data_IF_293295809099
#
_entry.id   IF_293295809099
#
_cell.length_a   1.000
_cell.length_b   1.000
_cell.length_c   1.000
_cell.angle_alpha   90.00
_cell.angle_beta   90.00
_cell.angle_gamma   90.00
#
_symmetry.space_group_name_H-M   'P 1'
#
loop_
_entity.id
_entity.type
_entity.pdbx_description
1 polymer ?
#
# COMPACT_ATOMS: atom_id res chain seq x y z
N UNK A 1 -8.71 -8.49 5.76
CA UNK A 1 -8.14 -6.80 5.67
C UNK A 1 -7.30 -6.61 4.47
N UNK A 2 -5.82 -6.80 5.49
CA UNK A 2 -4.27 -6.69 5.24
C UNK A 2 -4.53 -7.61 3.62
N UNK A 3 -4.53 -8.53 3.54
CA UNK A 3 -4.26 -9.44 2.38
C UNK A 3 -4.65 -8.67 1.29
N UNK A 4 -6.69 -8.80 1.36
CA UNK A 4 -7.13 -7.62 0.34
C UNK A 4 -6.49 -6.44 -0.43
N UNK A 5 -5.81 -5.39 0.61
CA UNK A 5 -5.35 -4.34 1.16
C UNK A 5 -4.16 -4.18 -0.25
N UNK A 6 -3.40 -5.30 0.21
CA UNK A 6 -2.00 -5.53 -0.66
C UNK A 6 -2.40 -6.16 -1.67
N UNK A 7 -3.17 -7.26 -2.13
CA UNK A 7 -3.80 -7.76 -3.59
C UNK A 7 -3.95 -6.24 -4.40
N UNK A 8 -5.41 -5.84 -3.74
CA UNK A 8 -5.26 -4.32 -4.80
C UNK A 8 -4.10 -3.46 -4.84
N UNK A 9 -3.66 -3.43 -4.44
CA UNK A 9 -2.25 -2.42 -3.88
C UNK A 9 -1.45 -2.96 -5.34
N UNK A 10 -1.06 -3.99 -5.57
CA UNK A 10 0.02 -4.89 -6.52
C UNK A 10 -0.59 -4.93 -7.40
N UNK A 11 -1.57 -6.01 -7.74
CA UNK A 11 -2.28 -6.56 -8.42
C UNK A 11 -3.43 -5.46 -9.68
N UNK A 12 -3.75 -4.79 -9.20
CA UNK A 12 -5.20 -3.75 -9.13
C UNK A 12 -4.23 -2.34 -10.06
N UNK A 13 -4.38 -2.87 -11.14
CA UNK A 13 -3.46 -1.46 -12.21
C UNK A 13 -4.29 0.18 -12.32
N UNK A 14 -5.41 -0.18 -11.94
CA UNK A 14 -6.22 1.21 -11.88
C UNK A 14 -5.54 2.05 -10.57
N UNK A 15 -5.68 1.09 -9.53
CA UNK A 15 -5.53 1.97 -8.50
C UNK A 15 -4.25 1.99 -8.03
N UNK A 16 -3.01 1.35 -8.78
CA UNK A 16 -1.75 1.55 -8.87
C UNK A 16 -1.60 3.08 -9.70
N UNK A 17 -2.31 3.24 -10.46
CA UNK A 17 -2.27 4.29 -11.83
C UNK A 17 -2.72 5.48 -10.76
N UNK A 18 -3.46 5.69 -9.48
CA UNK A 18 -4.27 6.35 -9.27
C UNK A 18 -3.85 6.79 -8.27
N UNK A 19 -2.81 5.92 -7.30
CA UNK A 19 -2.16 6.55 -6.05
C UNK A 19 -0.56 6.81 -6.82
N UNK A 20 0.16 6.55 -8.03
CA UNK A 20 1.24 6.93 -7.96
C UNK A 20 0.80 8.71 -8.84
N UNK A 21 -0.15 8.44 -9.85
CA UNK A 21 -0.14 9.68 -10.45
C UNK A 21 -0.68 11.05 -9.57
N UNK A 22 -0.66 10.54 -8.69
CA UNK A 22 -1.32 11.44 -6.75
C UNK A 22 -0.09 12.22 -6.50
N UNK A 23 0.10 13.29 -7.89
CA UNK A 23 1.12 14.86 -7.24
C UNK A 23 0.29 15.80 -6.40
N UNK A 24 -0.85 15.56 -5.95
CA UNK A 24 -0.95 16.64 -5.20
C UNK A 24 -1.87 15.76 -4.02
N UNK A 25 -1.75 16.49 -2.51
CA UNK A 25 -2.51 15.66 -1.45
C UNK A 25 -4.05 15.87 -1.55
N UNK A 26 -4.74 16.45 -2.23
CA UNK A 26 -6.19 16.07 -2.46
C UNK A 26 -6.16 15.08 -3.41
N UNK A 27 -5.40 14.91 -4.54
CA UNK A 27 -5.27 13.71 -5.37
C UNK A 27 -5.29 12.39 -4.65
N UNK A 28 -3.97 12.48 -3.49
CA UNK A 28 -4.11 11.72 -2.58
C UNK A 28 -5.37 10.80 -1.97
N UNK A 29 -5.96 11.93 -1.47
CA UNK A 29 -6.77 11.90 -0.85
C UNK A 29 -8.02 10.85 -1.29
N UNK A 30 -8.30 11.55 -2.37
CA UNK A 30 -9.25 10.76 -3.26
C UNK A 30 -9.11 9.27 -3.88
N UNK A 31 -7.51 9.09 -4.17
CA UNK A 31 -7.08 7.78 -4.41
C UNK A 31 -7.41 6.72 -3.32
N UNK A 32 -7.20 7.24 -2.00
CA UNK A 32 -7.67 6.47 -0.60
C UNK A 32 -8.77 6.04 -0.65
N UNK A 33 -9.12 7.65 -1.21
CA UNK A 33 -11.10 7.01 -0.78
C UNK A 33 -12.05 5.95 -1.74
N UNK A 34 -11.31 6.25 -3.07
CA UNK A 34 -12.21 5.19 -4.14
C UNK A 34 -11.24 3.86 -3.47
N UNK A 35 -10.14 3.66 -2.90
CA UNK A 35 -9.28 2.35 -2.77
C UNK A 35 -10.21 2.02 -1.34
N UNK A 36 -10.80 3.11 -0.06
CA UNK A 36 -11.36 2.80 0.71
C UNK A 36 -12.97 1.99 0.22
N UNK A 37 -13.50 2.69 -0.74
CA UNK A 37 -14.79 2.60 -0.91
C UNK A 37 -14.66 0.95 -1.44
N UNK A 38 -13.60 0.81 -2.37
CA UNK A 38 -13.46 -0.85 -2.81
C UNK A 38 -12.93 -1.64 -2.85
N UNK A 39 -12.28 -1.52 -1.24
CA UNK A 39 -12.18 -2.60 -0.39
C UNK A 39 -13.13 -2.82 0.39
N UNK A 40 -13.85 -1.42 0.97
CA UNK A 40 -15.36 -2.38 1.75
C UNK A 40 -15.79 -2.67 0.95
N UNK A 41 -17.08 -2.91 -0.11
CA UNK A 41 -17.20 -3.15 -1.29
C UNK A 41 -16.76 -5.03 -1.30
N UNK A 42 -15.41 -5.07 -1.32
CA UNK A 42 -14.95 -6.58 -1.56
C UNK A 42 -14.94 -7.37 -0.34
N UNK A 43 -15.10 -6.39 0.87
CA UNK A 43 -14.98 -7.29 2.38
C UNK A 43 -16.42 -7.25 3.46
N UNK A 44 -17.50 -6.40 2.78
CA UNK A 44 -18.39 -6.40 3.42
C UNK A 44 -18.88 -5.43 4.36
N UNK A 45 -17.47 -4.26 4.78
CA UNK A 45 -17.15 -3.80 5.62
C UNK A 45 -17.15 -2.14 5.63
N UNK A 46 -17.95 -1.43 6.31
CA UNK A 46 -17.64 0.07 5.93
C UNK A 46 -15.88 0.36 6.57
N UNK A 47 -15.27 1.03 5.46
CA UNK A 47 -13.66 1.54 5.63
C UNK A 47 -13.69 2.43 5.23
N UNK A 48 -12.56 3.61 5.85
CA UNK A 48 -12.33 4.58 5.55
C UNK A 48 -11.38 4.96 5.27
N UNK A 49 -11.02 6.16 4.27
CA UNK A 49 -9.76 6.25 3.64
C UNK A 49 -8.77 6.46 4.41
N UNK A 50 -8.70 7.18 5.67
CA UNK A 50 -7.58 7.59 6.72
C UNK A 50 -7.56 6.00 7.46
N UNK A 51 -7.90 4.79 7.32
CA UNK A 51 -8.37 3.47 7.81
C UNK A 51 -7.20 2.99 7.12
N UNK A 52 -7.47 3.25 5.77
CA UNK A 52 -6.94 2.22 4.52
C UNK A 52 -5.53 2.94 4.78
N UNK A 53 -5.21 4.65 4.38
CA UNK A 53 -3.83 5.08 4.25
C UNK A 53 -3.30 4.32 5.26
N UNK A 54 -3.60 4.82 6.82
CA UNK A 54 -3.12 4.37 7.87
C UNK A 54 -2.14 3.16 8.64
N UNK A 55 -2.73 2.20 7.89
CA UNK A 55 -2.70 0.55 7.70
C UNK A 55 -1.50 0.52 6.74
N UNK A 56 -2.31 0.81 5.48
CA UNK A 56 -0.91 0.71 4.53
C UNK A 56 0.32 1.94 4.94
N UNK A 57 0.80 2.58 5.74
CA UNK A 57 1.73 3.62 6.02
C UNK A 57 2.63 2.42 6.94
N UNK A 58 1.67 1.81 7.61
CA UNK A 58 2.14 1.28 8.83
C UNK A 58 3.07 -0.53 8.21
N UNK A 59 2.00 -0.95 7.30
CA UNK A 59 2.81 -1.96 6.51
C UNK A 59 3.85 -2.00 5.75
N UNK A 60 4.17 -0.65 4.94
CA UNK A 60 4.94 0.12 4.31
C UNK A 60 6.92 0.55 5.33
N UNK A 61 6.06 0.90 6.44
CA UNK A 61 6.84 0.70 7.70
C UNK A 61 7.40 -0.34 8.36
N UNK A 62 6.89 -1.74 8.30
CA UNK A 62 7.40 -2.47 8.72
C UNK A 62 7.94 -3.46 8.16
N UNK A 63 7.86 -3.55 6.82
CA UNK A 63 8.52 -4.07 5.64
C UNK A 63 9.98 -3.23 5.23
N UNK A 64 9.85 -1.77 5.31
CA UNK A 64 11.31 -1.50 5.58
C UNK A 64 11.95 -1.60 6.41
N UNK A 65 11.73 -2.00 7.92
CA UNK A 65 12.18 -2.07 8.93
C UNK A 65 12.86 -3.91 8.74
N UNK A 66 11.97 -4.65 8.58
CA UNK A 66 11.78 -6.34 7.86
C UNK A 66 13.17 -6.05 6.99
N UNK A 67 13.41 -5.44 5.94
CA UNK A 67 14.29 -5.35 4.97
C UNK A 67 15.87 -4.81 5.38
N UNK A 68 15.65 -3.67 6.06
CA UNK A 68 17.26 -3.14 7.00
C UNK A 68 17.27 -4.22 7.87
N UNK A 69 16.96 -4.98 8.69
CA UNK A 69 17.24 -5.95 10.01
C UNK A 69 17.71 -7.15 8.58
N UNK A 70 17.31 -7.61 7.64
CA UNK A 70 17.64 -8.97 6.61
C UNK A 70 19.02 -8.09 6.12
N UNK A 71 19.18 -7.05 5.47
CA UNK A 71 20.78 -6.30 5.44
C UNK A 71 21.45 -6.55 5.78
N UNK A 72 20.90 -5.72 7.10
CA UNK A 72 22.22 -5.79 8.77
C UNK A 72 22.58 -7.10 8.58
N UNK A 73 21.81 -8.11 8.45
CA UNK A 73 22.48 -9.77 8.95
C UNK A 73 23.16 -10.20 7.63
N UNK A 74 22.75 -9.98 6.58
CA UNK A 74 23.67 -10.57 5.84
C UNK A 74 22.65 -11.77 4.90
N UNK A 75 21.56 -11.54 5.21
CA UNK A 75 20.61 -12.81 4.74
C UNK A 75 19.76 -12.11 3.50
N UNK A 76 20.69 -11.46 2.05
CA UNK A 76 19.28 -10.40 1.77
C UNK A 76 19.43 -11.69 0.15
N UNK A 77 18.63 -12.61 0.20
CA UNK A 77 18.02 -12.84 -0.81
C UNK A 77 17.58 -11.66 -1.57
N UNK A 78 18.04 -11.52 -3.05
CA UNK A 78 18.26 -10.62 -4.22
C UNK A 78 16.57 -10.59 -4.42
N UNK A 79 16.18 -9.77 -3.69
CA UNK A 79 14.37 -9.43 -4.42
C UNK A 79 14.29 -8.13 -3.84
N UNK A 80 14.74 -7.60 -5.29
CA UNK A 80 14.20 -5.59 -5.14
C UNK A 80 12.97 -5.43 -5.41
N UNK A 81 12.45 -5.63 -4.18
CA UNK A 81 10.59 -5.31 -3.99
C UNK A 81 10.99 -3.63 -3.99
N UNK A 82 12.13 -3.02 -3.67
CA UNK A 82 12.19 -1.23 -3.76
C UNK A 82 11.56 -0.48 -4.27
N UNK A 83 11.57 -0.96 -5.22
CA UNK A 83 10.88 0.00 -6.86
C UNK A 83 9.22 -0.76 -6.33
N UNK A 84 8.66 -1.35 -5.76
CA UNK A 84 7.26 -1.83 -5.84
C UNK A 84 6.67 -0.88 -4.16
N UNK A 85 7.98 -0.28 -3.48
CA UNK A 85 7.24 0.39 -2.28
C UNK A 85 8.04 2.26 -2.62
N UNK A 86 8.18 2.45 -3.81
CA UNK A 86 9.06 4.02 -3.97
C UNK A 86 7.67 4.63 -4.53
N UNK A 87 6.81 5.23 -3.82
CA UNK A 87 5.99 6.25 -3.70
C UNK A 87 5.68 6.86 -2.62
#
# INVERSE_FOLDING_TARGET
MVRELLEMRFNDSEIKRRVEGADTNRKKSLSWQFFASRLSEKLGVVLTSEQISSKYKKLKCEYRQGKEARTQTGNDGYEDDSAFWSI
#
